data_IF_569434134925
#
_entry.id   IF_569434134925
#
_cell.length_a   1.000
_cell.length_b   1.000
_cell.length_c   1.000
_cell.angle_alpha   90.00
_cell.angle_beta   90.00
_cell.angle_gamma   90.00
#
_symmetry.space_group_name_H-M   'P 1'
#
loop_
_entity.id
_entity.type
_entity.pdbx_description
1 polymer ?
#
# COMPACT_ATOMS: atom_id res chain seq x y z
N UNK A 1 -11.03 7.15 24.17
CA UNK A 1 -10.93 6.23 23.50
C UNK A 1 -9.30 5.77 23.96
N UNK A 2 -9.05 4.60 24.08
CA UNK A 2 -8.02 4.23 24.66
C UNK A 2 -6.53 4.66 23.52
N UNK A 3 -5.68 5.33 24.13
CA UNK A 3 -4.58 5.78 23.26
C UNK A 3 -4.24 4.46 22.21
N UNK A 4 -4.21 3.19 22.41
CA UNK A 4 -4.01 2.11 21.37
C UNK A 4 -4.93 2.42 20.65
N UNK A 5 -6.35 2.53 20.64
CA UNK A 5 -6.99 2.87 19.69
C UNK A 5 -6.64 3.71 18.54
N UNK A 6 -6.50 4.83 18.87
CA UNK A 6 -5.86 6.17 18.53
C UNK A 6 -4.64 6.03 17.78
N UNK A 7 -3.65 5.54 18.16
CA UNK A 7 -2.63 4.75 17.31
C UNK A 7 -3.17 4.02 16.33
N UNK A 8 -3.95 2.92 16.61
CA UNK A 8 -4.45 2.03 15.44
C UNK A 8 -5.06 2.85 14.11
N UNK A 9 -5.95 3.43 14.70
CA UNK A 9 -6.74 4.62 13.63
C UNK A 9 -5.66 5.55 12.95
N UNK A 10 -4.75 6.10 13.70
CA UNK A 10 -3.72 6.89 13.26
C UNK A 10 -2.91 6.37 12.10
N UNK A 11 -2.72 4.95 12.28
CA UNK A 11 -1.61 4.36 11.31
C UNK A 11 -3.05 3.99 10.38
N UNK A 12 -3.72 3.79 10.53
CA UNK A 12 -4.72 3.10 8.87
C UNK A 12 -4.88 4.67 8.39
N UNK A 13 -5.54 5.70 8.88
CA UNK A 13 -5.31 6.97 8.37
C UNK A 13 -4.33 7.49 7.66
N UNK A 14 -3.26 7.32 8.12
CA UNK A 14 -2.12 7.78 7.57
C UNK A 14 -1.60 6.85 5.99
N UNK A 15 -1.75 5.56 6.51
CA UNK A 15 -1.57 4.19 5.49
C UNK A 15 -2.33 4.51 4.15
N UNK A 16 -3.68 4.45 4.71
CA UNK A 16 -4.65 4.98 3.48
C UNK A 16 -4.26 5.77 2.51
N UNK A 17 -3.62 6.81 3.41
CA UNK A 17 -3.83 8.14 2.37
C UNK A 17 -2.42 8.48 1.81
N UNK A 18 -1.54 7.31 1.88
CA UNK A 18 -0.23 7.23 1.33
C UNK A 18 -0.96 6.54 0.13
N UNK A 19 -1.21 5.26 0.29
CA UNK A 19 -2.43 4.49 -0.85
C UNK A 19 -2.93 5.43 -1.58
N UNK A 20 -3.48 6.27 -1.13
CA UNK A 20 -4.01 6.77 -2.02
C UNK A 20 -3.48 7.86 -3.09
N UNK A 21 -2.92 8.23 -2.53
CA UNK A 21 -1.52 9.11 -3.39
C UNK A 21 -1.07 8.79 -4.62
N UNK A 22 -0.30 7.42 -4.20
CA UNK A 22 0.10 6.54 -5.28
C UNK A 22 -0.68 5.95 -6.32
N UNK A 23 -1.79 5.62 -5.69
CA UNK A 23 -2.82 5.02 -6.85
C UNK A 23 -3.06 6.02 -7.69
N UNK A 24 -3.18 7.79 -7.11
CA UNK A 24 -3.31 8.50 -8.18
C UNK A 24 -1.83 8.49 -9.45
N UNK A 25 -0.77 8.60 -8.71
CA UNK A 25 0.28 8.15 -9.59
C UNK A 25 0.17 7.34 -10.42
N UNK A 26 -0.41 6.21 -10.24
CA UNK A 26 -0.01 4.86 -10.80
C UNK A 26 -1.29 5.40 -12.31
N UNK A 27 -2.34 5.91 -12.23
CA UNK A 27 -3.51 6.40 -13.13
C UNK A 27 -2.93 7.05 -14.05
N UNK A 28 -1.75 8.08 -13.64
CA UNK A 28 -1.47 9.14 -14.07
C UNK A 28 0.12 9.14 -15.14
N UNK A 29 0.36 7.67 -14.99
CA UNK A 29 1.53 7.45 -15.43
C UNK A 29 1.10 7.25 -17.01
N UNK A 30 1.70 7.58 -17.67
CA UNK A 30 1.59 7.15 -19.00
C UNK A 30 2.81 6.69 -19.34
N UNK A 31 2.45 4.74 -20.14
CA UNK A 31 3.57 4.14 -20.53
C UNK A 31 3.89 4.05 -21.74
N UNK A 32 3.69 5.28 -22.22
CA UNK A 32 4.27 5.51 -24.11
C UNK A 32 5.18 6.27 -24.09
N UNK A 33 6.27 6.72 -24.93
CA UNK A 33 7.40 7.75 -25.07
C UNK A 33 8.86 7.24 -24.45
N UNK A 34 9.78 8.44 -24.26
CA UNK A 34 10.57 8.18 -23.78
C UNK A 34 11.15 8.44 -22.25
N UNK A 35 10.51 8.35 -21.53
CA UNK A 35 9.92 8.13 -19.76
C UNK A 35 9.91 6.83 -19.69
N UNK A 36 8.99 6.06 -20.45
CA UNK A 36 7.86 5.41 -19.80
C UNK A 36 8.79 4.17 -19.45
N UNK A 37 10.34 3.71 -19.12
CA UNK A 37 11.02 2.99 -18.03
C UNK A 37 11.24 3.58 -16.84
N UNK A 38 11.55 4.99 -17.10
CA UNK A 38 11.97 5.63 -15.81
C UNK A 38 10.34 5.72 -15.01
N UNK A 39 9.16 6.27 -15.73
CA UNK A 39 7.91 6.29 -14.49
C UNK A 39 7.95 4.60 -14.13
N UNK A 40 7.56 4.15 -14.73
CA UNK A 40 7.55 2.63 -14.28
C UNK A 40 8.25 2.17 -13.20
N UNK A 41 9.44 2.19 -13.31
CA UNK A 41 10.68 2.41 -12.36
C UNK A 41 10.39 2.72 -11.07
N UNK A 42 9.98 4.02 -10.81
CA UNK A 42 9.71 4.99 -10.17
C UNK A 42 8.66 4.54 -9.68
N UNK A 43 7.21 4.18 -10.16
CA UNK A 43 5.70 3.70 -9.51
C UNK A 43 6.34 2.20 -8.82
N UNK A 44 6.97 1.25 -9.54
CA UNK A 44 7.46 -0.09 -9.07
C UNK A 44 7.78 -0.03 -7.43
N UNK A 45 8.98 0.89 -7.53
CA UNK A 45 9.70 1.23 -6.27
C UNK A 45 8.45 1.54 -5.37
N UNK A 46 7.74 2.73 -5.24
CA UNK A 46 6.74 3.46 -4.56
C UNK A 46 5.43 2.53 -4.20
N UNK A 47 5.56 1.54 -5.26
CA UNK A 47 4.36 0.69 -5.00
C UNK A 47 4.98 -0.63 -3.72
N UNK A 48 6.26 -0.97 -4.35
CA UNK A 48 6.85 -1.81 -3.05
C UNK A 48 7.26 -1.22 -1.96
N UNK A 49 7.73 -0.35 -1.71
CA UNK A 49 7.97 0.95 -0.77
C UNK A 49 6.41 0.64 -0.18
N UNK A 50 5.92 1.04 -0.05
CA UNK A 50 4.54 0.96 0.04
C UNK A 50 3.90 -0.62 0.94
N UNK A 51 4.27 -1.23 -0.01
CA UNK A 51 3.85 -3.11 0.52
C UNK A 51 4.70 -3.07 1.83
N UNK A 52 5.95 -2.58 1.71
CA UNK A 52 6.43 -2.50 2.89
C UNK A 52 6.19 -1.67 4.08
N UNK A 53 6.17 -0.95 4.18
CA UNK A 53 5.76 -0.09 5.01
C UNK A 53 3.87 -0.51 5.51
N UNK A 54 3.45 -1.14 4.60
CA UNK A 54 2.10 -1.76 4.85
C UNK A 54 2.31 -3.17 6.26
N UNK A 55 3.35 -3.74 5.50
CA UNK A 55 3.77 -5.11 6.71
C UNK A 55 4.23 -4.68 7.98
N UNK A 56 5.02 -3.31 7.97
CA UNK A 56 5.38 -2.83 9.47
C UNK A 56 4.44 -2.55 10.24
N UNK A 57 3.33 -1.77 9.45
CA UNK A 57 2.33 -1.55 10.43
C UNK A 57 1.45 -2.20 10.44
N UNK A 58 1.30 -3.42 10.31
CA UNK A 58 0.31 -4.45 10.13
C UNK A 58 1.23 -5.06 11.63
N UNK A 59 1.98 -4.98 11.39
CA UNK A 59 2.67 -6.54 12.46
C UNK A 59 3.02 -5.39 13.66
N UNK A 60 3.44 -4.10 13.77
CA UNK A 60 2.96 -3.16 14.74
C UNK A 60 1.52 -3.22 15.26
N UNK A 61 0.21 -3.18 14.56
CA UNK A 61 -0.88 -3.12 15.43
C UNK A 61 -1.29 -4.82 15.88
N UNK A 62 -0.61 -5.76 15.37
CA UNK A 62 -1.05 -6.96 15.80
C UNK A 62 -0.19 -7.27 17.03
N UNK A 63 0.95 -6.47 17.46
CA UNK A 63 1.48 -6.54 18.66
C UNK A 63 0.89 -5.85 19.77
N UNK A 64 0.06 -4.73 19.61
CA UNK A 64 -0.88 -3.91 20.03
C UNK A 64 -2.00 -4.49 20.69
N UNK A 65 -2.57 -5.36 19.20
CA UNK A 65 -3.72 -6.47 19.74
C UNK A 65 -3.42 -7.37 20.57
N UNK A 66 -2.09 -7.95 20.43
CA UNK A 66 -1.75 -9.23 21.57
C UNK A 66 -1.50 -8.82 22.92
N UNK A 67 -1.62 -7.85 22.97
CA UNK A 67 -1.54 -7.43 24.22
C UNK A 67 -2.40 -7.16 25.28
N UNK A 68 -3.53 -7.60 25.02
CA UNK A 68 -4.98 -7.30 25.69
C UNK A 68 -6.24 -7.54 24.58
N UNK A 69 -7.16 -6.63 25.36
CA UNK A 69 -8.74 -7.03 24.64
C UNK A 69 -8.59 -5.43 23.97
N UNK A 70 -7.59 -5.47 22.50
CA UNK A 70 -7.98 -4.41 21.93
C UNK A 70 -8.99 -4.82 20.17
N UNK A 71 -10.05 -5.07 20.30
CA UNK A 71 -10.66 -5.47 18.80
C UNK A 71 -11.19 -4.61 17.75
N UNK A 72 -10.74 -3.03 18.21
CA UNK A 72 -10.34 -2.20 17.12
C UNK A 72 -9.05 -2.73 16.66
N UNK A 73 -7.93 -2.66 17.18
CA UNK A 73 -6.39 -3.17 16.60
C UNK A 73 -6.64 -4.45 15.19
N UNK A 74 -7.25 -5.60 15.98
CA UNK A 74 -7.70 -6.25 14.69
C UNK A 74 -8.33 -6.11 13.38
N UNK A 75 -9.69 -5.33 13.87
CA UNK A 75 -10.10 -4.59 12.63
C UNK A 75 -9.12 -3.72 11.96
N UNK A 76 -8.42 -2.74 12.25
CA UNK A 76 -7.43 -2.14 11.75
C UNK A 76 -6.58 -3.02 11.03
N UNK A 77 -5.89 -4.32 11.50
CA UNK A 77 -5.09 -5.27 11.17
C UNK A 77 -5.69 -5.85 9.92
N UNK A 78 -7.23 -5.81 9.80
CA UNK A 78 -7.77 -6.79 8.72
C UNK A 78 -7.64 -5.71 7.58
N UNK A 79 -8.36 -4.47 8.04
CA UNK A 79 -8.43 -4.06 6.89
C UNK A 79 -6.84 -3.51 5.97
N UNK A 80 -5.69 -3.47 7.05
CA UNK A 80 -4.37 -2.81 6.59
C UNK A 80 -3.71 -4.13 5.17
N UNK A 81 -4.34 -5.46 5.87
CA UNK A 81 -3.69 -6.99 5.43
C UNK A 81 -4.44 -6.69 4.07
N UNK A 82 -6.28 -5.90 3.17
CA UNK A 82 -6.52 -5.99 2.40
C UNK A 82 -6.09 -4.86 1.68
N UNK A 83 -5.82 -3.81 1.97
CA UNK A 83 -5.21 -2.85 1.32
C UNK A 83 -4.17 -2.80 1.06
N UNK A 84 -2.91 -3.56 1.69
CA UNK A 84 -1.76 -4.12 0.99
C UNK A 84 -2.03 -5.09 -0.21
N UNK A 85 -2.76 -6.14 0.31
CA UNK A 85 -3.09 -7.04 -1.26
C UNK A 85 -3.78 -6.55 -2.22
N UNK A 86 -4.15 -5.00 -2.33
CA UNK A 86 -4.81 -4.27 -3.62
C UNK A 86 -3.79 -3.86 -4.03
N UNK A 87 -2.50 -3.31 -2.92
CA UNK A 87 -1.55 -2.59 -3.46
C UNK A 87 -0.82 -3.44 -4.20
N UNK A 88 -0.97 -4.91 -3.59
CA UNK A 88 0.14 -5.73 -4.16
C UNK A 88 -0.33 -6.13 -5.63
N UNK A 89 -1.85 -6.26 -5.74
CA UNK A 89 -2.61 -6.12 -7.02
C UNK A 89 -2.12 -5.19 -8.06
N UNK A 90 -2.21 -4.06 -7.68
CA UNK A 90 -1.74 -2.86 -8.92
C UNK A 90 -0.46 -2.97 -9.16
N UNK A 91 0.70 -3.43 -8.21
CA UNK A 91 1.88 -3.85 -8.50
C UNK A 91 2.41 -4.66 -9.75
N UNK A 92 1.40 -5.87 -9.79
CA UNK A 92 1.30 -6.53 -11.00
C UNK A 92 0.93 -6.40 -11.99
N UNK A 93 -0.76 -5.49 -11.57
CA UNK A 93 -1.15 -5.23 -13.00
C UNK A 93 -0.04 -4.10 -13.43
N UNK A 94 0.74 -3.65 -13.13
CA UNK A 94 1.97 -2.69 -13.53
C UNK A 94 2.82 -3.34 -14.48
N UNK A 95 3.46 -4.37 -14.15
CA UNK A 95 3.99 -5.22 -14.78
C UNK A 95 3.75 -5.41 -16.08
N UNK A 96 2.43 -5.81 -16.03
CA UNK A 96 1.70 -6.53 -16.77
C UNK A 96 1.46 -5.64 -17.86
N UNK A 97 1.10 -4.51 -17.58
CA UNK A 97 0.67 -3.11 -18.62
C UNK A 97 1.93 -2.92 -19.57
N UNK A 98 3.38 -3.09 -18.60
CA UNK A 98 4.36 -2.86 -19.37
C UNK A 98 5.29 -3.95 -20.08
N UNK A 99 4.92 -4.99 -19.97
CA UNK A 99 5.03 -6.15 -20.92
C UNK A 99 4.48 -6.77 -21.78
N UNK A 100 3.19 -5.92 -21.75
CA UNK A 100 1.99 -5.59 -22.89
C UNK A 100 2.56 -4.80 -23.89
N UNK A 101 3.48 -3.90 -23.54
CA UNK A 101 3.83 -2.47 -24.29
C UNK A 101 5.06 -3.04 -24.90
N UNK A 102 5.90 -3.99 -24.60
CA UNK A 102 6.87 -4.16 -25.20
C UNK A 102 6.76 -5.36 -25.90
N UNK A 103 5.44 -5.57 -26.03
CA UNK A 103 4.95 -6.53 -27.36
C UNK A 103 4.79 -5.62 -28.68
N UNK A 104 4.63 -4.36 -28.27
CA UNK A 104 4.38 -3.73 -29.40
C UNK A 104 5.11 -3.20 -30.40
#
# INVERSE_FOLDING_TARGET
MDPKDKISNALETTYKAEVNDIKKEVKEIQLTGDKADVDFNLTRKNLKDLIDRGSEAIDGILKIASEGDHPRAYEVAATLIKTVSEVNTDLMDLHKKMADMDKT
#
